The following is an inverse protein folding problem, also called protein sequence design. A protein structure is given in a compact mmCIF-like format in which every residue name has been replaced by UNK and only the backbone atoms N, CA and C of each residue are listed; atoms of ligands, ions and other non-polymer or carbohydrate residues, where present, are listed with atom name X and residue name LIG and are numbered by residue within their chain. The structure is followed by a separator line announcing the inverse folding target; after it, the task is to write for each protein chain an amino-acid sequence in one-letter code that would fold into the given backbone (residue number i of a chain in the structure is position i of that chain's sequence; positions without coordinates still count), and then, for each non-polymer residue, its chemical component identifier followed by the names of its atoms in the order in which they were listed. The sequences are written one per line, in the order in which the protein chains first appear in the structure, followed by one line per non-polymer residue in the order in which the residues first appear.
data_IF_512782231377
#
_entry.id   IF_512782231377
#
_cell.length_a   1.000
_cell.length_b   1.000
_cell.length_c   1.000
_cell.angle_alpha   90.00
_cell.angle_beta   90.00
_cell.angle_gamma   90.00
#
_symmetry.space_group_name_H-M   'P 1'
#
loop_
_entity.id
_entity.type
_entity.pdbx_description
1 polymer ?
#
# COMPACT_ATOMS: atom_id res chain seq x y z
N UNK A 1 -3.56 6.72 -17.49
CA UNK A 1 -4.08 5.09 -17.42
C UNK A 1 -3.96 4.37 -16.44
N UNK A 2 -4.93 4.19 -15.89
CA UNK A 2 -5.12 3.21 -14.79
C UNK A 2 -4.16 2.18 -14.35
N UNK A 3 -3.83 1.79 -13.04
CA UNK A 3 -3.75 0.83 -12.97
C UNK A 3 -4.74 0.02 -11.51
N UNK A 4 -5.44 -1.00 -12.44
CA UNK A 4 -6.65 -1.35 -12.12
C UNK A 4 -5.83 -2.40 -11.12
N UNK A 5 -4.83 -3.03 -10.60
CA UNK A 5 -4.44 -3.55 -9.42
C UNK A 5 -4.14 -2.38 -8.33
N UNK A 6 -3.72 -1.47 -8.75
CA UNK A 6 -3.90 -0.22 -7.45
C UNK A 6 -4.63 0.53 -6.59
N UNK A 7 -5.83 -0.05 -8.47
CA UNK A 7 -7.38 0.50 -7.50
C UNK A 7 -8.25 -0.56 -6.66
N UNK A 8 -7.66 -1.73 -6.96
CA UNK A 8 -8.38 -2.86 -6.26
C UNK A 8 -7.78 -2.99 -4.95
N UNK A 9 -6.52 -2.48 -5.00
CA UNK A 9 -6.01 -2.72 -3.33
C UNK A 9 -6.27 -1.12 -2.76
N UNK A 10 -6.48 -0.11 -3.49
CA UNK A 10 -6.88 1.35 -2.51
C UNK A 10 -8.34 0.90 -2.19
N UNK A 11 -9.23 0.14 -3.05
CA UNK A 11 -10.54 -0.07 -2.51
C UNK A 11 -10.55 -1.06 -1.38
N UNK A 12 -9.77 -2.43 -1.10
CA UNK A 12 -9.95 -2.82 -0.39
C UNK A 12 -9.33 -2.26 1.04
N UNK A 13 -8.21 -1.33 1.11
CA UNK A 13 -8.02 -0.68 2.16
C UNK A 13 -9.18 0.30 2.51
N UNK A 14 -10.41 0.84 1.82
CA UNK A 14 -10.84 1.73 1.68
C UNK A 14 -12.40 1.21 2.09
N UNK A 15 -12.32 -0.14 2.07
CA UNK A 15 -13.47 -0.75 2.31
C UNK A 15 -13.56 -1.19 3.91
N UNK A 16 -12.33 -0.89 4.57
CA UNK A 16 -12.13 -1.28 5.83
C UNK A 16 -11.82 -0.05 6.88
N UNK A 17 -12.08 1.37 6.46
CA UNK A 17 -12.12 2.23 6.78
C UNK A 17 -11.02 3.45 6.86
N UNK A 18 -10.16 2.84 5.80
CA UNK A 18 -8.80 3.25 6.21
C UNK A 18 -8.76 4.49 4.32
N UNK A 19 -7.96 5.26 4.40
CA UNK A 19 -8.22 5.88 3.72
C UNK A 19 -6.44 5.50 2.63
N UNK A 20 -6.61 5.23 1.74
CA UNK A 20 -5.32 5.44 0.82
C UNK A 20 -5.83 5.93 -0.54
N UNK A 21 -3.81 6.24 -1.04
CA UNK A 21 -4.25 6.82 -2.09
C UNK A 21 -3.02 6.69 -2.75
N UNK A 22 -3.02 6.46 -4.30
CA UNK A 22 -2.64 5.65 -5.48
C UNK A 22 -1.04 6.43 -5.64
N UNK A 23 -0.30 6.81 -5.37
CA UNK A 23 0.65 8.21 -5.31
C UNK A 23 1.12 8.10 -6.63
N UNK A 24 1.04 9.69 -7.00
CA UNK A 24 1.11 9.82 -8.37
C UNK A 24 2.79 9.76 -8.87
N UNK A 25 3.56 8.95 -8.55
CA UNK A 25 4.88 9.08 -8.81
C UNK A 25 4.67 8.09 -10.15
N UNK A 26 3.85 7.24 -10.51
CA UNK A 26 3.92 6.49 -11.25
C UNK A 26 3.64 7.46 -12.50
N UNK A 27 2.57 8.33 -12.53
CA UNK A 27 3.12 9.82 -13.77
C UNK A 27 4.07 9.91 -14.33
N UNK A 28 5.20 9.92 -13.12
CA UNK A 28 6.61 10.61 -13.72
C UNK A 28 6.99 10.12 -14.27
N UNK A 29 7.15 8.78 -13.85
CA UNK A 29 8.16 7.88 -14.95
C UNK A 29 7.74 6.04 -15.32
N UNK A 30 8.57 5.84 -16.37
CA UNK A 30 8.00 4.57 -16.90
C UNK A 30 8.10 3.59 -15.71
N UNK A 31 7.53 2.99 -14.81
CA UNK A 31 7.57 2.59 -13.98
C UNK A 31 7.68 0.67 -14.38
N UNK A 32 7.79 0.12 -13.86
CA UNK A 32 7.57 -1.16 -13.69
C UNK A 32 6.27 -1.21 -13.39
N UNK A 33 5.52 -2.32 -13.80
CA UNK A 33 4.05 -2.29 -13.85
C UNK A 33 4.18 -3.17 -12.69
N UNK A 34 4.95 -3.80 -12.46
CA UNK A 34 5.01 -5.18 -10.79
C UNK A 34 5.17 -3.81 -9.67
N UNK A 35 5.27 -2.79 -9.61
CA UNK A 35 5.28 -1.81 -8.75
C UNK A 35 4.56 -0.65 -8.40
N UNK A 36 3.70 -0.74 -7.52
CA UNK A 36 2.46 -0.11 -6.73
C UNK A 36 2.76 1.17 -6.00
N UNK A 37 2.92 2.15 -5.18
CA UNK A 37 2.88 2.97 -4.44
C UNK A 37 1.56 3.62 -4.28
N UNK A 38 1.68 3.14 -2.96
CA UNK A 38 0.19 4.06 -2.60
C UNK A 38 0.19 4.54 -0.58
N UNK A 39 -0.38 5.34 -0.51
CA UNK A 39 -0.62 6.21 0.94
C UNK A 39 -1.49 5.30 1.96
N UNK A 40 -1.17 5.27 3.03
CA UNK A 40 -2.45 4.86 3.59
C UNK A 40 -2.49 5.77 4.59
N UNK A 41 -3.62 6.10 5.28
CA UNK A 41 -3.61 7.55 6.45
C UNK A 41 -3.77 6.51 7.61
N UNK A 42 -2.67 6.80 8.57
CA UNK A 42 -3.30 5.61 10.12
C UNK A 42 -3.09 6.86 10.91
N UNK A 43 -4.03 6.73 11.72
CA UNK A 43 -4.43 7.76 13.22
C UNK A 43 -4.46 6.91 13.78
N UNK A 44 -4.56 6.06 13.94
CA UNK A 44 -4.42 5.10 15.42
C UNK A 44 -3.57 4.07 15.43
N UNK A 45 -3.30 3.14 16.32
CA UNK A 45 -2.65 1.75 16.40
C UNK A 45 -3.82 0.67 15.64
N UNK A 46 -4.89 0.86 15.48
CA UNK A 46 -5.48 0.19 15.05
C UNK A 46 -5.61 0.02 13.90
N UNK A 47 -5.47 1.08 13.24
CA UNK A 47 -5.83 2.01 11.82
C UNK A 47 -4.40 1.29 11.42
N UNK A 48 -3.42 1.24 11.96
CA UNK A 48 -2.15 -0.07 11.40
C UNK A 48 -2.40 -1.39 11.46
N UNK A 49 -2.95 -1.95 12.15
CA UNK A 49 -3.31 -3.12 12.28
C UNK A 49 -4.31 -3.58 11.52
N UNK A 50 -5.21 -2.75 11.03
CA UNK A 50 -6.33 -3.41 10.38
C UNK A 50 -5.36 -3.05 8.58
N UNK A 51 -4.74 -2.48 8.47
CA UNK A 51 -3.89 -2.08 7.16
C UNK A 51 -3.22 -3.22 6.80
N UNK A 52 -2.42 -3.73 7.98
CA UNK A 52 -1.59 -5.36 7.82
C UNK A 52 -3.00 -6.20 7.54
N UNK A 53 -3.94 -6.46 8.34
CA UNK A 53 -4.92 -7.23 8.27
C UNK A 53 -5.42 -7.31 6.52
N UNK A 54 -5.82 -6.33 6.30
CA UNK A 54 -6.43 -5.93 4.73
C UNK A 54 -5.35 -6.70 3.85
N UNK A 55 -4.17 -5.99 3.95
CA UNK A 55 -2.98 -6.90 2.84
C UNK A 55 -3.25 -8.31 2.89
N UNK A 56 -3.00 -8.82 4.42
CA UNK A 56 -2.62 -10.24 4.50
C UNK A 56 -3.70 -10.76 3.66
N UNK A 57 -5.24 -10.52 3.58
CA UNK A 57 -6.30 -10.84 3.41
C UNK A 57 -6.20 -11.13 2.05
N UNK A 58 -5.78 -10.13 1.37
CA UNK A 58 -5.91 -9.84 -0.17
C UNK A 58 -4.40 -10.99 -0.18
N UNK A 59 -3.84 -11.75 0.11
CA UNK A 59 -2.64 -12.27 -0.20
C UNK A 59 -1.22 -11.67 -0.37
N UNK A 60 -1.07 -10.54 0.13
CA UNK A 60 0.48 -10.08 0.06
C UNK A 60 0.70 -10.32 1.81
N UNK A 61 2.15 -10.11 1.41
CA UNK A 61 3.18 -10.56 2.83
C UNK A 61 3.92 -9.08 3.28
N UNK A 62 4.26 -9.00 4.23
CA UNK A 62 5.06 -7.84 4.55
C UNK A 62 6.88 -8.54 4.36
N UNK A 63 7.58 -7.79 3.40
CA UNK A 63 8.65 -7.98 3.05
C UNK A 63 9.94 -7.50 3.85
N UNK A 64 10.02 -5.89 3.95
CA UNK A 64 10.81 -5.15 4.70
C UNK A 64 9.94 -3.91 4.64
N UNK A 65 11.29 -3.18 5.61
CA UNK A 65 10.83 -1.62 5.62
C UNK A 65 12.21 -1.25 5.20
N UNK A 66 12.27 -0.06 3.93
CA UNK A 66 13.13 0.32 3.27
C UNK A 66 13.46 1.96 3.64
N UNK A 67 14.50 2.43 3.39
CA UNK A 67 14.58 3.68 4.22
C UNK A 67 13.51 5.05 2.88
N UNK A 68 13.37 5.88 3.71
CA UNK A 68 12.72 6.59 2.90
C UNK A 68 13.40 7.15 1.48
N UNK A 69 12.94 7.65 0.18
CA UNK A 69 11.14 8.13 0.09
C UNK A 69 10.68 6.42 -0.08
N UNK A 70 11.17 5.55 0.35
CA UNK A 70 10.40 4.25 0.13
C UNK A 70 9.75 3.71 1.60
N UNK A 71 9.43 2.57 1.47
CA UNK A 71 8.34 2.65 2.63
C UNK A 71 8.17 1.30 2.73
N UNK A 72 7.19 0.39 3.08
CA UNK A 72 7.05 -0.84 3.99
C UNK A 72 6.56 -1.38 2.74
N UNK A 73 7.90 -2.45 1.73
CA UNK A 73 7.36 -3.39 1.13
C UNK A 73 6.62 -4.88 1.11
N UNK A 74 5.54 -4.66 0.29
CA UNK A 74 4.76 -6.34 0.60
C UNK A 74 4.34 -6.85 -0.59
N UNK A 75 4.80 -7.85 -0.97
CA UNK A 75 4.37 -8.84 -1.94
C UNK A 75 3.94 -9.70 -2.21
N UNK A 76 3.18 -9.89 -3.47
CA UNK A 76 2.22 -10.54 -3.61
C UNK A 76 1.94 -11.32 -4.72
N UNK A 77 0.61 -11.20 -5.12
CA UNK A 77 0.14 -11.15 -6.47
C UNK A 77 -1.24 -10.61 -6.99
N UNK A 78 -1.42 -10.33 -8.01
CA UNK A 78 -2.76 -9.55 -8.43
C UNK A 78 -3.46 -10.49 -8.73
N UNK A 79 -5.20 -10.37 -8.87
CA UNK A 79 -6.30 -10.77 -9.12
C UNK A 79 -5.74 -11.90 -10.33
N UNK A 80 -4.97 -11.82 -11.28
CA UNK A 80 -4.36 -12.56 -12.54
C UNK A 80 -3.51 -13.48 -12.50
N UNK A 81 -2.76 -13.48 -10.99
CA UNK A 81 -1.87 -14.34 -10.71
C UNK A 81 -0.22 -13.43 -10.65
N UNK A 82 -0.58 -12.11 -11.41
CA UNK A 82 1.30 -11.21 -11.60
C UNK A 82 1.85 -11.17 -10.80
N UNK A 83 3.01 -10.96 -10.44
CA UNK A 83 3.61 -11.14 -9.30
C UNK A 83 3.39 -9.25 -8.91
N UNK A 84 2.87 -8.57 -8.28
CA UNK A 84 3.72 -7.33 -7.32
C UNK A 84 4.19 -7.11 -6.28
N UNK A 85 4.61 -5.86 -6.20
CA UNK A 85 5.53 -5.53 -5.58
C UNK A 85 4.78 -3.84 -4.47
N UNK A 86 4.42 -3.94 -2.88
CA UNK A 86 3.87 -3.03 -3.05
C UNK A 86 4.43 -1.86 -2.38
N UNK A 87 4.91 -0.92 -2.34
CA UNK A 87 6.02 0.21 -1.58
C UNK A 87 4.60 1.28 -1.14
N UNK A 88 4.22 0.80 0.35
CA UNK A 88 2.57 1.34 1.18
C UNK A 88 4.05 2.42 1.80
N UNK A 89 2.87 3.86 1.84
CA UNK A 89 3.75 4.57 2.67
C UNK A 89 2.77 5.06 3.80
N UNK A 90 2.72 4.37 5.03
CA UNK A 90 1.77 4.99 5.71
C UNK A 90 1.93 5.97 6.27
N UNK A 91 0.99 6.88 6.54
CA UNK A 91 0.89 8.55 6.48
C UNK A 91 0.04 9.29 8.10
N UNK A 92 0.09 10.27 8.39
CA UNK A 92 -0.54 10.89 9.23
C UNK A 92 -0.05 10.83 10.41
N UNK A 93 -0.82 10.78 11.77
CA UNK A 93 -0.78 11.47 12.79
C UNK A 93 0.42 9.74 13.17
N UNK A 94 1.36 9.93 14.01
CA UNK A 94 1.45 8.04 14.93
C UNK A 94 1.54 9.13 16.74
N UNK A 95 0.96 8.45 16.89
CA UNK A 95 1.21 9.12 18.37
C UNK A 95 2.64 8.49 19.27
N UNK A 96 3.26 7.40 19.10
CA UNK A 96 4.62 7.03 19.60
C UNK A 96 5.33 7.76 18.89
N UNK A 97 5.19 8.67 17.80
CA UNK A 97 6.21 9.46 17.14
C UNK A 97 6.31 10.95 18.29
N UNK A 98 6.92 10.98 18.84
CA UNK A 98 7.51 11.88 19.44
C UNK A 98 9.10 12.42 20.49
#
# INVERSE_FOLDING_TARGET
MTRPDAEWIAEALAKTGLKADIVGSLALKKQSYHDIDLTVQILEDRDYQTYWYALEQLGFRYERTDPPPSGEIWVGRSRDGTSLVLDMHPVGRHPEQH
#
